data_IF_937669596783
#
_entry.id   IF_937669596783
#
_cell.length_a   1.000
_cell.length_b   1.000
_cell.length_c   1.000
_cell.angle_alpha   90.00
_cell.angle_beta   90.00
_cell.angle_gamma   90.00
#
_symmetry.space_group_name_H-M   'P 1'
#
loop_
_entity.id
_entity.type
_entity.pdbx_description
1 polymer ?
#
# COMPACT_ATOMS: atom_id res chain seq x y z
N UNK A 1 -1.89 7.38 6.64
CA UNK A 1 -1.39 9.00 6.20
C UNK A 1 -1.52 8.76 3.97
N UNK A 2 -1.77 10.37 3.84
CA UNK A 2 -1.75 10.11 2.32
C UNK A 2 -2.91 9.55 2.07
N UNK A 3 -4.20 9.16 2.37
CA UNK A 3 -4.90 8.61 1.72
C UNK A 3 -6.10 9.33 0.57
N UNK A 4 -5.60 10.35 0.50
CA UNK A 4 -5.95 10.90 -0.50
C UNK A 4 -5.61 11.60 -1.83
N UNK A 5 -4.37 10.99 -1.73
CA UNK A 5 -3.23 10.51 -3.02
C UNK A 5 -3.26 9.67 -3.71
N UNK A 6 -3.97 8.71 -3.31
CA UNK A 6 -4.46 7.46 -4.03
C UNK A 6 -5.40 8.01 -5.22
N UNK A 7 -5.81 8.82 -5.39
CA UNK A 7 -6.59 10.07 -6.60
C UNK A 7 -5.35 9.79 -7.89
N UNK A 8 -4.03 10.28 -7.37
CA UNK A 8 -3.30 10.50 -8.26
C UNK A 8 -2.67 9.37 -8.78
N UNK A 9 -2.39 7.86 -7.70
CA UNK A 9 -2.47 6.87 -8.62
C UNK A 9 -3.28 6.61 -9.31
N UNK A 10 -4.57 6.20 -9.02
CA UNK A 10 -5.96 6.14 -9.99
C UNK A 10 -5.86 7.02 -11.25
N UNK A 11 -5.39 8.05 -11.40
CA UNK A 11 -5.54 9.24 -12.55
C UNK A 11 -3.97 8.28 -13.02
N UNK A 12 -3.23 7.97 -12.91
CA UNK A 12 -1.92 8.11 -13.75
C UNK A 12 -1.74 6.22 -14.01
N UNK A 13 -2.43 5.34 -13.34
CA UNK A 13 -2.62 4.37 -13.49
C UNK A 13 -4.46 4.37 -15.00
N UNK A 14 -4.71 5.14 -14.90
CA UNK A 14 -6.24 4.75 -15.71
C UNK A 14 -7.03 4.36 -15.30
N UNK A 15 -6.94 3.72 -13.82
CA UNK A 15 -7.84 3.16 -12.88
C UNK A 15 -8.94 3.33 -12.33
N UNK A 16 -10.17 3.38 -12.75
CA UNK A 16 -11.30 4.23 -11.72
C UNK A 16 -11.02 3.76 -10.28
N UNK A 17 -11.27 4.67 -9.80
CA UNK A 17 -11.04 4.26 -8.00
C UNK A 17 -12.18 4.93 -7.07
N UNK A 18 -12.76 3.87 -6.51
CA UNK A 18 -13.82 4.30 -5.44
C UNK A 18 -13.39 4.17 -4.71
N UNK A 19 -14.06 5.35 -3.42
CA UNK A 19 -13.92 5.35 -1.78
C UNK A 19 -14.84 5.87 -1.02
N UNK A 20 -14.86 5.61 0.10
CA UNK A 20 -15.37 5.09 1.14
C UNK A 20 -15.34 5.88 2.42
N UNK A 21 -15.76 6.58 3.28
CA UNK A 21 -15.06 6.76 4.59
C UNK A 21 -16.28 6.22 5.45
N UNK A 22 -14.91 5.50 6.72
CA UNK A 22 -15.34 5.09 7.57
C UNK A 22 -15.84 6.06 8.82
N UNK A 23 -17.39 5.63 9.86
CA UNK A 23 -17.17 6.53 10.77
C UNK A 23 -16.58 5.56 11.81
N UNK A 24 -16.09 4.26 12.20
CA UNK A 24 -15.67 4.07 13.09
C UNK A 24 -14.37 3.17 12.79
N UNK A 25 -13.69 2.76 13.95
CA UNK A 25 -12.79 1.55 13.59
C UNK A 25 -12.60 0.00 13.97
N UNK A 26 -14.06 0.04 14.00
CA UNK A 26 -14.81 -1.52 14.11
C UNK A 26 -14.40 -2.16 12.43
N UNK A 27 -14.13 -3.68 12.62
CA UNK A 27 -14.09 -4.19 11.56
C UNK A 27 -15.40 -4.47 10.73
N UNK A 28 -16.05 -4.79 11.98
CA UNK A 28 -17.73 -4.77 11.50
C UNK A 28 -18.07 -4.06 10.18
N UNK A 29 -18.20 -2.38 10.78
CA UNK A 29 -18.30 -1.85 9.96
C UNK A 29 -17.64 -1.42 8.66
N UNK A 30 -16.25 -2.06 8.58
CA UNK A 30 -15.51 -2.16 7.67
C UNK A 30 -15.75 -3.07 6.26
N UNK A 31 -16.08 -4.07 6.98
CA UNK A 31 -16.53 -5.27 6.16
C UNK A 31 -17.87 -4.75 5.19
N UNK A 32 -19.16 -4.40 5.97
CA UNK A 32 -19.82 -3.63 5.41
C UNK A 32 -19.73 -2.44 4.16
N UNK A 33 -19.30 -1.73 4.63
CA UNK A 33 -18.46 -0.68 3.58
C UNK A 33 -17.59 -1.44 2.74
N UNK A 34 -16.62 -2.44 2.41
CA UNK A 34 -15.94 -3.35 1.72
C UNK A 34 -17.34 -3.47 0.67
N UNK A 35 -18.14 -4.63 1.62
CA UNK A 35 -19.35 -5.65 0.60
C UNK A 35 -20.20 -4.15 -0.33
N UNK A 36 -20.67 -3.29 0.27
CA UNK A 36 -21.04 -2.01 -0.89
C UNK A 36 -20.20 -1.73 -1.73
N UNK A 37 -19.08 -1.31 -1.74
CA UNK A 37 -18.22 -1.07 -2.67
C UNK A 37 -17.95 -1.64 -3.49
N UNK A 38 -17.69 -3.12 -3.53
CA UNK A 38 -17.71 -4.41 -4.44
C UNK A 38 -18.82 -4.05 -5.16
N UNK A 39 -20.21 -4.73 -4.56
CA UNK A 39 -21.39 -4.21 -5.38
C UNK A 39 -21.52 -3.29 -5.99
N UNK A 40 -21.16 -1.79 -5.70
CA UNK A 40 -21.00 -0.68 -6.58
C UNK A 40 -20.39 -0.80 -7.67
N UNK A 41 -18.94 -1.33 -7.44
CA UNK A 41 -17.95 -1.87 -8.27
C UNK A 41 -18.41 -2.86 -9.83
N UNK A 42 -18.98 -3.66 -9.17
CA UNK A 42 -19.83 -4.72 -9.84
C UNK A 42 -20.67 -4.40 -10.62
N UNK A 43 -21.92 -3.35 -10.27
CA UNK A 43 -22.35 -2.62 -11.21
C UNK A 43 -22.01 -1.82 -12.09
N UNK A 44 -21.30 -0.52 -11.52
CA UNK A 44 -20.53 0.31 -12.49
C UNK A 44 -19.39 -0.12 -13.76
N UNK A 45 -18.54 -1.37 -13.04
CA UNK A 45 -17.73 -1.79 -13.85
C UNK A 45 -17.57 -3.41 -14.71
N UNK A 46 -18.94 -3.93 -14.01
CA UNK A 46 -19.06 -5.23 -14.29
C UNK A 46 -17.66 -6.27 -14.55
N UNK A 47 -17.01 -5.66 -12.98
CA UNK A 47 -15.70 -7.14 -12.53
C UNK A 47 -16.92 -8.30 -11.75
N UNK A 48 -15.80 -9.26 -12.26
CA UNK A 48 -15.72 -10.34 -11.72
C UNK A 48 -15.14 -11.11 -10.58
N UNK A 49 -14.33 -9.90 -10.41
CA UNK A 49 -13.51 -10.58 -8.72
C UNK A 49 -12.82 -9.78 -8.38
N UNK A 50 -12.25 -9.84 -7.20
CA UNK A 50 -11.54 -8.84 -6.46
C UNK A 50 -9.90 -9.86 -6.37
N UNK A 51 -9.24 -8.85 -6.53
CA UNK A 51 -7.78 -9.07 -6.54
C UNK A 51 -7.08 -8.15 -4.70
N UNK A 52 -6.58 -8.75 -4.05
CA UNK A 52 -5.89 -8.28 -3.01
C UNK A 52 -4.53 -8.75 -2.77
N UNK A 53 -3.76 -7.68 -2.30
CA UNK A 53 -2.36 -7.63 -1.51
C UNK A 53 -2.06 -9.06 -0.33
N UNK A 54 -3.09 -9.04 0.29
CA UNK A 54 -2.59 -10.18 1.58
C UNK A 54 -1.96 -11.14 1.43
N UNK A 55 -0.68 -11.23 2.11
CA UNK A 55 0.82 -11.94 1.88
C UNK A 55 0.21 -13.03 2.97
N UNK A 56 0.18 -12.59 4.34
CA UNK A 56 -0.02 -13.63 5.24
C UNK A 56 -0.96 -14.03 6.24
N UNK A 57 -1.95 -12.78 6.24
CA UNK A 57 -3.00 -12.33 6.99
C UNK A 57 -4.32 -13.56 6.64
N UNK A 58 -4.14 -14.47 7.71
CA UNK A 58 -5.10 -15.34 7.24
C UNK A 58 -6.53 -14.72 7.94
N UNK A 59 -6.47 -13.95 8.09
CA UNK A 59 -7.98 -13.13 9.07
C UNK A 59 -8.73 -12.54 7.58
N UNK A 60 -7.06 -11.41 6.99
CA UNK A 60 -7.77 -10.47 5.40
C UNK A 60 -7.82 -11.56 4.82
N UNK A 61 -7.39 -12.46 4.74
CA UNK A 61 -7.99 -13.67 3.53
C UNK A 61 -8.89 -13.93 3.46
N UNK A 62 -9.45 -14.52 4.72
CA UNK A 62 -11.13 -15.13 5.02
C UNK A 62 -12.20 -14.17 4.81
N UNK A 63 -11.64 -12.73 5.13
CA UNK A 63 -12.74 -11.68 5.03
C UNK A 63 -12.96 -11.48 3.62
N UNK A 64 -11.82 -11.39 2.95
CA UNK A 64 -11.97 -10.97 1.83
C UNK A 64 -13.05 -12.23 0.50
N UNK A 65 -12.06 -13.70 1.03
CA UNK A 65 -13.05 -14.82 0.31
C UNK A 65 -14.55 -14.48 0.88
N UNK A 66 -15.04 -14.22 2.16
CA UNK A 66 -16.24 -14.14 2.70
C UNK A 66 -17.41 -13.54 1.81
N UNK A 67 -17.12 -12.33 1.75
CA UNK A 67 -17.60 -11.11 0.83
C UNK A 67 -17.74 -11.42 -0.32
N UNK A 68 -16.40 -11.99 -1.34
CA UNK A 68 -16.98 -12.19 -2.55
C UNK A 68 -17.65 -13.21 -3.05
N UNK A 69 -17.92 -14.09 -1.97
CA UNK A 69 -18.69 -15.22 -2.28
C UNK A 69 -19.75 -14.67 -2.00
N UNK A 70 -20.25 -14.00 -1.20
CA UNK A 70 -21.51 -13.30 -0.99
C UNK A 70 -22.18 -12.74 -1.96
N UNK A 71 -21.22 -11.71 -2.53
CA UNK A 71 -21.43 -10.69 -3.76
C UNK A 71 -21.21 -11.19 -5.24
N UNK A 72 -20.77 -12.88 -5.07
CA UNK A 72 -21.15 -13.48 -6.43
C UNK A 72 -19.63 -13.26 -6.97
N UNK A 73 -18.34 -12.88 -6.69
CA UNK A 73 -17.03 -12.75 -7.07
C UNK A 73 -15.96 -13.50 -6.61
N UNK A 74 -15.17 -13.84 -7.55
CA UNK A 74 -14.08 -14.60 -7.38
C UNK A 74 -13.04 -13.24 -6.55
N UNK A 75 -12.10 -14.45 -6.05
CA UNK A 75 -10.90 -13.67 -4.93
C UNK A 75 -9.79 -14.20 -5.51
N UNK A 76 -8.60 -13.43 -5.69
CA UNK A 76 -7.51 -13.54 -6.45
C UNK A 76 -6.85 -12.87 -5.33
N UNK A 77 -5.42 -13.65 -4.55
CA UNK A 77 -4.35 -13.43 -3.86
C UNK A 77 -2.77 -13.68 -4.53
N UNK A 78 -2.14 -12.94 -5.61
CA UNK A 78 -1.19 -13.29 -6.31
C UNK A 78 -0.13 -13.57 -5.37
N UNK A 79 -0.03 -12.52 -4.45
CA UNK A 79 0.92 -12.56 -3.18
C UNK A 79 1.20 -13.31 -2.24
N UNK A 80 0.27 -14.28 -2.02
CA UNK A 80 -0.38 -15.30 -0.46
C UNK A 80 0.79 -15.76 -0.73
N UNK A 81 1.29 -16.10 0.40
CA UNK A 81 2.64 -16.40 1.24
C UNK A 81 3.86 -16.38 0.62
N UNK A 82 4.13 -15.73 -0.34
CA UNK A 82 5.27 -15.33 -1.02
C UNK A 82 6.18 -14.62 0.10
N UNK A 83 7.82 -14.73 -0.19
CA UNK A 83 8.55 -14.77 0.69
C UNK A 83 9.23 -13.44 0.72
N UNK A 84 8.68 -12.59 2.00
CA UNK A 84 8.98 -11.30 1.94
C UNK A 84 10.26 -10.31 1.10
N UNK A 85 11.38 -11.40 1.50
CA UNK A 85 12.92 -10.88 0.75
C UNK A 85 12.66 -10.58 -0.69
N UNK A 86 11.83 -12.16 -1.48
CA UNK A 86 11.62 -12.27 -2.71
C UNK A 86 10.87 -11.27 -3.59
N UNK A 87 9.61 -10.49 -2.35
CA UNK A 87 8.85 -9.58 -3.14
C UNK A 87 9.58 -8.30 -2.83
N UNK A 88 9.80 -8.10 -1.93
CA UNK A 88 10.96 -6.45 -2.28
C UNK A 88 12.02 -6.33 -3.26
N UNK A 89 12.15 -7.91 -3.39
CA UNK A 89 13.31 -7.51 -4.33
C UNK A 89 12.55 -7.37 -5.97
N UNK A 90 11.51 -8.04 -6.12
CA UNK A 90 10.67 -8.56 -7.27
C UNK A 90 10.63 -7.09 -7.25
N UNK A 91 9.66 -6.20 -6.31
CA UNK A 91 9.41 -4.75 -6.95
C UNK A 91 10.87 -3.76 -7.07
N UNK A 92 11.74 -4.01 -6.48
CA UNK A 92 12.55 -3.02 -7.17
C UNK A 92 13.38 -3.11 -8.91
N UNK A 93 13.18 -4.69 -8.77
CA UNK A 93 13.76 -5.44 -10.08
C UNK A 93 12.23 -4.70 -11.24
N UNK A 94 11.02 -4.26 -10.73
CA UNK A 94 10.15 -4.34 -11.86
C UNK A 94 10.29 -2.93 -11.86
N UNK A 95 11.27 -1.84 -11.57
CA UNK A 95 10.98 -0.68 -11.69
C UNK A 95 9.96 -0.07 -10.48
N UNK A 96 9.30 -0.57 -9.70
CA UNK A 96 8.80 0.26 -8.47
C UNK A 96 9.81 1.12 -8.01
N UNK A 97 9.05 2.38 -7.64
CA UNK A 97 9.53 3.44 -6.75
C UNK A 97 8.48 3.60 -5.62
N UNK A 98 9.35 4.04 -4.58
CA UNK A 98 8.53 3.94 -3.55
C UNK A 98 9.07 4.63 -2.17
N UNK A 99 8.31 5.09 -1.94
CA UNK A 99 8.66 5.55 -0.08
C UNK A 99 8.12 4.67 1.38
N UNK A 100 8.53 5.33 2.10
CA UNK A 100 7.97 4.85 3.16
C UNK A 100 7.40 5.82 4.10
N UNK A 101 6.05 6.58 3.90
CA UNK A 101 5.14 6.88 4.69
C UNK A 101 5.14 7.49 6.25
N UNK A 102 4.58 5.80 6.78
CA UNK A 102 4.57 5.59 8.07
C UNK A 102 5.80 4.64 8.77
N UNK A 103 6.31 4.72 9.66
CA UNK A 103 7.34 3.91 10.43
C UNK A 103 6.88 3.95 11.95
N UNK A 104 6.59 2.42 12.53
CA UNK A 104 6.20 2.44 14.12
C UNK A 104 6.69 1.33 14.60
N UNK A 105 7.86 0.28 14.10
CA UNK A 105 8.49 -0.59 14.37
C UNK A 105 10.23 -0.08 15.07
N UNK A 106 10.48 -0.73 16.35
CA UNK A 106 12.15 -1.44 16.52
C UNK A 106 13.13 -0.91 15.27
N UNK A 107 13.99 -0.68 15.12
CA UNK A 107 14.86 -0.79 13.95
C UNK A 107 15.00 0.20 12.74
N UNK A 108 13.40 0.55 12.73
CA UNK A 108 13.21 1.99 11.95
C UNK A 108 12.92 3.12 12.54
N UNK A 109 13.86 4.31 12.09
CA UNK A 109 13.94 5.44 12.48
C UNK A 109 13.50 6.61 11.56
N UNK A 110 13.42 7.84 11.93
CA UNK A 110 12.88 9.00 10.75
C UNK A 110 13.53 9.36 9.58
N UNK A 111 15.37 8.22 9.10
CA UNK A 111 16.14 8.55 8.29
C UNK A 111 15.01 7.83 7.20
N UNK A 112 14.46 6.70 7.61
CA UNK A 112 13.33 5.85 7.17
C UNK A 112 12.03 6.49 6.07
N UNK A 113 11.75 7.88 6.14
CA UNK A 113 10.38 8.84 6.15
C UNK A 113 11.28 9.17 4.68
N UNK A 114 10.16 9.11 4.24
CA UNK A 114 10.00 9.94 2.34
C UNK A 114 11.45 9.40 1.80
N UNK A 115 12.54 8.61 2.09
CA UNK A 115 13.34 7.77 1.29
C UNK A 115 12.76 7.13 0.28
N UNK A 116 13.13 7.07 -1.14
CA UNK A 116 13.04 5.74 -2.29
C UNK A 116 14.10 4.92 -1.95
N UNK A 117 13.02 4.12 -1.61
CA UNK A 117 13.65 2.63 -1.29
C UNK A 117 14.86 2.14 -2.53
N UNK A 118 16.21 1.67 -1.80
CA UNK A 118 16.92 0.79 -2.92
C UNK A 118 17.40 -0.63 -2.64
N UNK A 119 17.72 -1.33 -3.99
CA UNK A 119 18.18 -2.45 -3.24
C UNK A 119 19.16 -2.68 -1.99
N UNK A 120 19.99 -1.55 -1.82
CA UNK A 120 21.13 -1.26 -0.53
C UNK A 120 20.06 -1.35 1.03
N UNK A 121 19.16 -0.50 0.72
CA UNK A 121 18.20 -0.56 1.71
C UNK A 121 17.03 -1.66 1.80
N UNK A 122 16.50 -2.64 1.09
CA UNK A 122 16.10 -3.45 1.12
C UNK A 122 17.54 -4.52 1.90
N UNK A 123 18.51 -4.52 1.15
CA UNK A 123 19.69 -5.57 1.86
C UNK A 123 19.53 -5.07 3.60
N UNK A 124 19.66 -3.93 4.13
CA UNK A 124 19.64 -3.43 5.30
C UNK A 124 18.57 -3.54 5.73
N UNK A 125 17.48 -3.54 5.42
CA UNK A 125 16.04 -3.32 5.97
C UNK A 125 15.98 -5.23 6.65
N UNK A 126 16.38 -5.88 5.39
CA UNK A 126 16.05 -7.36 5.75
C UNK A 126 16.94 -7.81 7.07
N UNK A 127 18.00 -7.15 7.32
CA UNK A 127 19.21 -7.28 8.64
C UNK A 127 18.40 -7.00 10.08
N UNK A 128 17.67 -5.85 10.13
CA UNK A 128 16.89 -4.82 10.73
C UNK A 128 15.75 -5.56 11.58
N UNK A 129 15.04 -6.00 9.93
CA UNK A 129 14.19 -7.02 10.41
C UNK A 129 14.24 -8.45 11.22
N UNK A 130 15.49 -9.14 10.24
CA UNK A 130 16.06 -10.21 11.63
C UNK A 130 16.26 -10.10 12.87
N UNK A 131 16.82 -8.69 12.90
CA UNK A 131 17.38 -7.88 14.75
C UNK A 131 16.07 -7.54 15.44
N UNK A 132 15.08 -7.21 14.92
CA UNK A 132 14.20 -6.50 15.76
C UNK A 132 12.80 -7.34 15.46
N UNK A 133 12.63 -8.25 14.50
CA UNK A 133 11.41 -9.06 14.48
C UNK A 133 10.22 -8.45 13.70
N UNK A 134 10.67 -7.51 12.84
CA UNK A 134 9.18 -6.68 12.44
C UNK A 134 9.59 -7.23 10.66
N UNK A 135 8.01 -7.08 10.18
CA UNK A 135 8.16 -8.37 8.79
C UNK A 135 8.63 -6.93 7.72
N UNK A 136 9.16 -7.65 7.24
CA UNK A 136 9.84 -7.18 6.24
C UNK A 136 9.18 -6.43 4.70
N UNK A 137 7.72 -6.79 4.66
CA UNK A 137 6.99 -6.39 4.02
C UNK A 137 6.13 -5.49 4.59
N UNK A 138 6.01 -4.95 6.11
CA UNK A 138 5.49 -4.13 6.67
C UNK A 138 3.87 -4.66 6.41
N UNK A 139 3.71 -5.93 6.41
CA UNK A 139 2.58 -6.09 6.29
C UNK A 139 1.26 -6.35 8.03
N UNK A 140 2.50 -6.50 9.23
CA UNK A 140 2.39 -5.80 10.33
C UNK A 140 2.18 -4.45 10.77
N UNK A 141 2.09 -3.48 10.26
CA UNK A 141 2.04 -2.39 10.37
C UNK A 141 2.76 -1.77 10.99
N UNK A 142 3.54 -2.37 10.36
CA UNK A 142 5.26 -1.30 11.00
C UNK A 142 5.92 -0.52 10.27
N UNK A 143 5.24 -0.39 8.97
CA UNK A 143 5.27 1.09 8.25
C UNK A 143 4.47 1.01 7.15
N UNK A 144 4.08 2.17 6.78
CA UNK A 144 3.04 2.49 5.47
C UNK A 144 3.96 2.89 4.10
N UNK A 145 3.52 1.93 2.68
CA UNK A 145 4.09 2.94 1.62
C UNK A 145 3.46 3.40 1.10
N UNK A 146 4.13 4.18 0.00
CA UNK A 146 3.49 5.22 -0.73
C UNK A 146 4.33 4.77 -2.10
N UNK A 147 3.74 4.15 -3.41
CA UNK A 147 4.36 4.14 -4.82
C UNK A 147 4.50 5.65 -5.84
N UNK A 148 5.44 6.04 -5.56
CA UNK A 148 5.80 7.37 -6.50
C UNK A 148 5.56 7.15 -7.91
N UNK A 149 6.10 5.78 -8.38
CA UNK A 149 6.59 5.63 -10.18
C UNK A 149 6.69 4.13 -10.28
N UNK A 150 5.72 3.74 -10.66
CA UNK A 150 5.84 2.18 -11.68
C UNK A 150 5.94 2.12 -13.01
N UNK A 151 6.08 0.76 -13.99
CA UNK A 151 6.06 0.98 -15.33
C UNK A 151 4.31 1.00 -15.59
N UNK A 152 3.32 0.75 -14.94
CA UNK A 152 2.34 1.27 -15.29
C UNK A 152 1.89 2.40 -15.17
N UNK A 153 2.38 3.69 -14.49
CA UNK A 153 2.22 4.87 -14.28
C UNK A 153 2.29 5.40 -15.55
N UNK A 154 1.33 6.10 -15.71
CA UNK A 154 1.75 7.23 -17.25
C UNK A 154 2.85 8.48 -16.97
N UNK A 155 2.57 8.75 -16.07
CA UNK A 155 3.35 9.77 -15.37
C UNK A 155 4.07 9.56 -13.54
N UNK A 156 5.02 9.47 -13.34
CA UNK A 156 5.62 8.93 -11.79
C UNK A 156 5.15 10.65 -11.41
N UNK A 157 4.69 10.05 -9.77
CA UNK A 157 3.76 11.17 -8.71
C UNK A 157 5.07 11.52 -8.34
N UNK A 158 5.06 13.32 -8.48
CA UNK A 158 6.73 14.07 -7.74
C UNK A 158 5.68 14.48 -6.71
N UNK A 159 6.24 14.58 -5.63
CA UNK A 159 5.96 15.33 -4.28
C UNK A 159 6.64 16.51 -4.13
N UNK A 160 6.00 17.78 -4.13
CA UNK A 160 6.29 19.37 -4.09
C UNK A 160 6.36 19.72 -2.87
N UNK A 161 5.71 19.30 -1.69
CA UNK A 161 6.11 19.83 -0.53
C UNK A 161 5.15 18.80 0.37
N UNK A 162 6.20 18.44 1.70
CA UNK A 162 5.94 17.59 2.73
C UNK A 162 6.53 17.53 3.90
N UNK A 163 6.52 17.13 5.04
CA UNK A 163 6.82 17.38 6.30
C UNK A 163 7.24 15.85 6.80
N UNK A 164 8.16 15.85 7.77
CA UNK A 164 7.79 14.69 8.51
C UNK A 164 8.32 14.75 9.93
N UNK A 165 7.29 13.90 10.46
CA UNK A 165 6.57 14.45 11.97
C UNK A 165 6.99 13.14 12.84
N UNK A 166 7.88 13.56 14.18
CA UNK A 166 8.86 11.97 14.31
C UNK A 166 8.45 12.40 15.86
N UNK A 167 8.48 11.16 16.58
CA UNK A 167 8.15 11.40 17.89
C UNK A 167 9.08 10.61 19.07
N UNK A 168 10.04 10.22 18.54
CA UNK A 168 11.18 9.19 18.88
C UNK A 168 11.05 7.96 19.09
N UNK A 169 9.79 7.57 18.24
CA UNK A 169 9.77 6.36 18.49
C UNK A 169 8.94 6.13 16.63
N UNK A 170 7.70 6.77 16.25
CA UNK A 170 7.16 6.65 15.35
C UNK A 170 7.20 8.08 14.69
N UNK A 171 6.93 7.40 13.28
CA UNK A 171 6.77 8.86 12.74
C UNK A 171 6.24 8.72 11.22
N UNK A 172 6.00 10.05 10.78
CA UNK A 172 5.00 9.85 9.44
C UNK A 172 5.54 10.53 8.51
N UNK A 173 5.62 10.56 7.18
CA UNK A 173 5.70 11.26 6.09
C UNK A 173 4.59 11.77 5.67
N UNK A 174 4.31 13.51 6.03
CA UNK A 174 3.36 13.74 5.57
C UNK A 174 3.21 14.61 4.27
N UNK A 175 2.50 14.50 2.99
CA UNK A 175 2.28 14.73 2.10
C UNK A 175 2.03 15.84 1.95
N UNK A 176 1.95 17.11 1.79
CA UNK A 176 0.66 18.24 1.66
C UNK A 176 0.58 18.54 0.40
N UNK A 177 1.65 18.19 -0.70
CA UNK A 177 1.28 18.73 -2.49
C UNK A 177 1.84 17.64 -2.89
N UNK A 178 1.51 17.00 -4.05
CA UNK A 178 1.83 15.92 -5.11
C UNK A 178 1.04 16.47 -6.38
N UNK A 179 2.09 16.28 -7.38
CA UNK A 179 1.82 16.17 -8.98
C UNK A 179 1.69 15.37 -9.40
N UNK A 180 1.20 14.90 -10.84
CA UNK A 180 1.69 14.04 -12.15
C UNK A 180 2.94 14.85 -12.73
N UNK A 181 4.23 14.43 -12.74
CA UNK A 181 4.95 15.20 -13.78
C UNK A 181 5.19 14.82 -14.71
N UNK A 182 4.30 15.28 -15.80
CA UNK A 182 4.07 14.74 -17.00
C UNK A 182 5.65 15.56 -18.12
N UNK A 183 6.87 15.78 -17.68
CA UNK A 183 7.82 16.35 -18.09
C UNK A 183 8.40 14.88 -17.98
N UNK A 184 8.39 14.41 -16.98
CA UNK A 184 9.35 12.75 -16.62
C UNK A 184 9.66 11.78 -17.56
N UNK A 185 8.45 11.88 -18.58
CA UNK A 185 8.58 10.61 -19.50
C UNK A 185 8.49 11.11 -20.78
#
# INVERSE_FOLDING_TARGET
PNIELTKLQSETLKIPQITSTLNSDESSEEMIVLKTLLEKAKFDFKIDGLVHGGISSEFQKRSFEKICKESNLNTIAPLWKINSKEYMNSLLNSNFKFILTSVSSDGLDETWLGKIISMDDVSLLNKLSSKYGFNLNFEGGEAETFVTDCPLYLHPIKINKSQTVWDGYRGRFEIEDASLDSNAR
#
